data_IF_808616562777
#
_entry.id   IF_808616562777
#
_cell.length_a   1.000
_cell.length_b   1.000
_cell.length_c   1.000
_cell.angle_alpha   90.00
_cell.angle_beta   90.00
_cell.angle_gamma   90.00
#
_symmetry.space_group_name_H-M   'P 1'
#
loop_
_entity.id
_entity.type
_entity.pdbx_description
1 polymer ?
#
# COMPACT_ATOMS: atom_id res chain seq x y z
N UNK A 1 -16.37 -21.68 -50.48
CA UNK A 1 -16.67 -20.74 -49.26
C UNK A 1 -15.55 -20.81 -48.16
N UNK A 2 -14.51 -19.78 -47.61
CA UNK A 2 -13.25 -19.99 -46.90
C UNK A 2 -13.92 -19.33 -45.32
N UNK A 3 -14.17 -20.06 -44.52
CA UNK A 3 -13.80 -20.13 -42.82
C UNK A 3 -12.82 -19.18 -42.16
N UNK A 4 -13.34 -18.07 -41.65
CA UNK A 4 -12.02 -16.96 -41.18
C UNK A 4 -11.15 -17.86 -40.21
N UNK A 5 -10.06 -17.37 -40.22
CA UNK A 5 -8.60 -17.69 -39.30
C UNK A 5 -9.60 -17.61 -37.52
N UNK A 6 -10.26 -16.59 -37.41
CA UNK A 6 -10.99 -16.78 -35.80
C UNK A 6 -11.50 -17.60 -35.69
N UNK A 7 -12.52 -18.71 -36.79
CA UNK A 7 -13.85 -19.53 -36.41
C UNK A 7 -12.55 -20.60 -36.32
N UNK A 8 -12.05 -20.76 -37.21
CA UNK A 8 -10.65 -21.98 -37.27
C UNK A 8 -10.05 -22.20 -35.89
N UNK A 9 -9.52 -20.77 -35.60
CA UNK A 9 -8.80 -20.83 -33.94
C UNK A 9 -9.06 -20.95 -32.43
N UNK A 10 -10.28 -20.49 -32.93
CA UNK A 10 -11.06 -20.12 -31.74
C UNK A 10 -12.54 -21.10 -31.66
N UNK A 11 -12.73 -21.47 -32.67
CA UNK A 11 -14.13 -22.10 -33.04
C UNK A 11 -15.84 -21.54 -32.26
N UNK A 12 -15.26 -20.16 -32.16
CA UNK A 12 -16.30 -18.75 -32.33
C UNK A 12 -16.98 -18.78 -33.02
N UNK A 13 -18.12 -18.24 -33.44
CA UNK A 13 -18.82 -18.32 -34.50
C UNK A 13 -18.64 -16.40 -35.35
N UNK A 14 -18.69 -16.66 -36.36
CA UNK A 14 -18.45 -15.21 -36.86
C UNK A 14 -19.72 -14.06 -36.88
N UNK A 15 -19.57 -13.31 -36.87
CA UNK A 15 -20.80 -12.03 -37.43
C UNK A 15 -20.26 -11.89 -38.61
N UNK A 16 -21.34 -12.13 -39.70
CA UNK A 16 -21.60 -12.27 -40.85
C UNK A 16 -21.66 -11.00 -41.17
N UNK A 17 -20.08 -10.39 -42.55
CA UNK A 17 -21.05 -9.51 -43.29
C UNK A 17 -20.65 -9.86 -44.80
N UNK A 18 -20.07 -10.46 -45.18
CA UNK A 18 -20.23 -11.45 -46.83
C UNK A 18 -19.56 -12.86 -46.83
N UNK A 19 -20.32 -13.37 -47.53
CA UNK A 19 -20.43 -15.14 -48.01
C UNK A 19 -19.53 -15.46 -49.32
N UNK A 20 -19.57 -14.51 -49.76
CA UNK A 20 -19.38 -15.21 -51.26
C UNK A 20 -17.55 -14.46 -51.34
N UNK A 21 -17.17 -15.50 -52.47
CA UNK A 21 -15.82 -15.58 -53.50
C UNK A 21 -15.94 -16.22 -54.56
N UNK A 22 -16.03 -15.21 -55.26
CA UNK A 22 -15.94 -15.17 -56.83
C UNK A 22 -14.68 -15.68 -57.03
N UNK A 23 -14.29 -16.04 -58.13
CA UNK A 23 -12.70 -16.62 -58.97
C UNK A 23 -13.44 -15.92 -60.38
N UNK A 24 -12.86 -15.56 -61.21
CA UNK A 24 -12.57 -14.95 -62.40
C UNK A 24 -12.16 -15.84 -63.05
N UNK A 25 -13.02 -16.53 -63.93
CA UNK A 25 -12.54 -17.78 -65.22
C UNK A 25 -12.17 -16.80 -66.21
N UNK A 26 -10.78 -17.06 -66.37
CA UNK A 26 -10.37 -16.37 -67.78
C UNK A 26 -11.27 -16.28 -69.32
N UNK A 27 -11.63 -15.41 -69.57
CA UNK A 27 -12.04 -14.91 -70.90
C UNK A 27 -14.07 -15.11 -70.72
N UNK A 28 -14.50 -15.03 -69.75
CA UNK A 28 -16.12 -15.14 -70.23
C UNK A 28 -17.03 -14.25 -68.86
N UNK A 29 -17.70 -13.73 -68.52
CA UNK A 29 -18.36 -12.47 -67.63
C UNK A 29 -18.97 -13.71 -67.14
N UNK A 30 -19.04 -14.76 -66.58
CA UNK A 30 -19.32 -16.08 -65.72
C UNK A 30 -18.68 -16.42 -64.28
N UNK A 31 -18.99 -15.89 -63.48
CA UNK A 31 -18.36 -16.30 -62.23
C UNK A 31 -18.95 -17.49 -61.66
N UNK A 32 -18.10 -18.40 -61.66
CA UNK A 32 -18.01 -19.87 -60.74
C UNK A 32 -18.32 -19.63 -59.76
N UNK A 33 -19.49 -20.43 -59.00
CA UNK A 33 -19.52 -20.28 -57.40
C UNK A 33 -19.11 -21.59 -56.95
N UNK A 34 -17.39 -21.57 -56.45
CA UNK A 34 -16.80 -22.80 -56.02
C UNK A 34 -17.83 -22.63 -54.30
N UNK A 35 -18.88 -23.96 -53.95
CA UNK A 35 -19.19 -24.62 -53.13
C UNK A 35 -17.90 -25.42 -52.88
N UNK A 36 -17.27 -25.65 -51.51
CA UNK A 36 -16.22 -26.10 -51.21
C UNK A 36 -17.02 -27.15 -50.30
N UNK A 37 -16.35 -28.58 -50.64
CA UNK A 37 -17.24 -29.87 -49.48
C UNK A 37 -17.19 -29.45 -47.94
N UNK A 38 -18.37 -29.42 -47.94
CA UNK A 38 -18.44 -28.41 -46.65
C UNK A 38 -18.27 -29.39 -45.32
N UNK A 39 -19.00 -31.36 -45.58
CA UNK A 39 -18.99 -31.91 -44.50
C UNK A 39 -17.53 -32.53 -43.64
N UNK A 40 -16.58 -32.32 -44.26
CA UNK A 40 -15.69 -32.72 -43.35
C UNK A 40 -15.22 -31.37 -42.39
N UNK A 41 -15.35 -30.54 -42.55
CA UNK A 41 -14.60 -29.14 -41.96
C UNK A 41 -16.00 -29.29 -40.79
N UNK A 42 -16.98 -29.30 -40.85
CA UNK A 42 -18.23 -29.17 -39.71
C UNK A 42 -17.60 -30.60 -39.23
N UNK A 43 -17.86 -31.22 -39.20
CA UNK A 43 -17.26 -32.56 -38.31
C UNK A 43 -16.04 -32.52 -37.56
N UNK A 44 -14.74 -31.98 -38.03
CA UNK A 44 -13.79 -31.42 -37.20
C UNK A 44 -13.67 -30.41 -36.53
N UNK A 45 -14.92 -29.26 -36.40
CA UNK A 45 -15.11 -28.13 -35.80
C UNK A 45 -15.97 -28.74 -34.83
N UNK A 46 -16.92 -29.63 -34.53
CA UNK A 46 -18.06 -30.00 -33.91
C UNK A 46 -16.97 -31.03 -33.31
N UNK A 47 -15.73 -31.87 -33.31
CA UNK A 47 -14.33 -32.59 -32.80
C UNK A 47 -13.83 -31.85 -31.70
N UNK A 48 -13.52 -30.33 -32.27
CA UNK A 48 -12.57 -29.50 -31.62
C UNK A 48 -13.34 -28.93 -31.09
N UNK A 49 -14.88 -28.56 -30.51
CA UNK A 49 -15.12 -28.24 -29.80
C UNK A 49 -15.65 -29.03 -28.76
N UNK A 50 -15.99 -30.32 -29.26
CA UNK A 50 -16.24 -31.12 -27.92
C UNK A 50 -14.38 -31.23 -27.21
N UNK A 51 -13.49 -31.42 -27.76
CA UNK A 51 -12.16 -31.39 -26.97
C UNK A 51 -12.25 -30.09 -26.04
N UNK A 52 -12.39 -29.27 -26.70
CA UNK A 52 -11.66 -27.90 -26.23
C UNK A 52 -12.94 -27.50 -24.90
N UNK A 53 -14.45 -27.84 -24.86
CA UNK A 53 -14.95 -28.09 -23.74
C UNK A 53 -14.84 -28.91 -22.82
N UNK A 54 -14.16 -29.97 -23.19
CA UNK A 54 -13.47 -31.10 -22.56
C UNK A 54 -12.11 -30.75 -21.48
N UNK A 55 -10.92 -29.78 -21.95
CA UNK A 55 -9.81 -29.53 -21.40
C UNK A 55 -10.15 -28.12 -20.87
N UNK A 56 -11.73 -27.31 -20.77
CA UNK A 56 -11.98 -26.43 -20.02
C UNK A 56 -12.48 -26.99 -18.75
N UNK A 57 -13.31 -27.94 -19.04
CA UNK A 57 -14.19 -28.48 -17.96
C UNK A 57 -12.92 -29.37 -17.05
N UNK A 58 -11.92 -30.05 -17.45
CA UNK A 58 -10.40 -29.90 -17.02
C UNK A 58 -9.94 -29.21 -15.88
N UNK A 59 -9.50 -28.45 -16.70
CA UNK A 59 -8.69 -27.52 -15.83
C UNK A 59 -9.42 -26.49 -14.99
N UNK A 60 -10.88 -26.48 -14.92
CA UNK A 60 -12.04 -25.92 -13.74
C UNK A 60 -12.18 -26.74 -12.57
N UNK A 61 -11.50 -28.05 -12.96
CA UNK A 61 -11.88 -29.37 -12.05
C UNK A 61 -10.12 -29.26 -11.25
N UNK A 62 -9.45 -29.13 -11.42
CA UNK A 62 -8.03 -29.42 -11.17
C UNK A 62 -7.56 -27.75 -10.59
N UNK A 63 -8.29 -26.69 -11.25
CA UNK A 63 -8.45 -25.13 -10.26
C UNK A 63 -9.12 -25.38 -8.94
N UNK A 64 -10.07 -26.35 -9.11
CA UNK A 64 -10.97 -26.41 -7.85
C UNK A 64 -10.42 -27.64 -6.87
N UNK A 65 -9.95 -28.85 -7.27
CA UNK A 65 -8.87 -29.33 -6.47
C UNK A 65 -7.77 -28.42 -5.78
N UNK A 66 -7.16 -27.82 -6.81
CA UNK A 66 -5.93 -27.13 -6.21
C UNK A 66 -6.76 -26.28 -4.93
N UNK A 67 -7.57 -25.59 -4.68
CA UNK A 67 -8.08 -24.55 -4.11
C UNK A 67 -8.18 -24.91 -2.96
N UNK A 68 -8.97 -26.30 -2.92
CA UNK A 68 -9.50 -27.20 -1.93
C UNK A 68 -7.97 -27.77 -1.29
N UNK A 69 -7.45 -28.18 -2.07
CA UNK A 69 -5.75 -28.60 -1.29
C UNK A 69 -5.42 -27.29 -0.67
N UNK A 70 -5.14 -26.40 -1.09
CA UNK A 70 -4.36 -25.19 -0.33
C UNK A 70 -5.00 -24.75 0.49
N UNK A 71 -6.31 -24.73 0.82
CA UNK A 71 -7.68 -24.91 1.58
C UNK A 71 -6.89 -25.49 2.98
N UNK A 72 -7.30 -26.92 2.99
CA UNK A 72 -6.95 -27.97 3.39
C UNK A 72 -5.55 -28.08 4.68
N UNK A 73 -4.53 -27.75 3.65
CA UNK A 73 -3.40 -27.21 3.91
C UNK A 73 -3.19 -25.90 4.50
N UNK A 74 -4.08 -24.84 4.67
CA UNK A 74 -3.90 -23.59 5.82
C UNK A 74 -4.59 -23.97 7.04
N UNK A 75 -4.56 -24.38 7.21
CA UNK A 75 -4.57 -24.80 8.93
C UNK A 75 -3.74 -23.23 9.29
N UNK A 76 -4.72 -22.18 9.67
CA UNK A 76 -3.81 -21.12 10.53
C UNK A 76 -2.99 -21.03 11.37
N UNK A 77 -1.97 -20.71 11.19
CA UNK A 77 -0.70 -20.77 12.18
C UNK A 77 -1.60 -19.99 13.84
N UNK A 78 -2.00 -20.86 14.93
CA UNK A 78 -2.85 -19.45 15.98
C UNK A 78 -1.06 -18.76 16.54
N UNK A 79 -1.96 -17.56 16.02
CA UNK A 79 -0.75 -16.37 16.72
C UNK A 79 -0.70 -16.67 18.46
N UNK A 80 0.73 -17.13 18.78
CA UNK A 80 0.67 -16.97 20.04
C UNK A 80 1.71 -15.74 20.84
N UNK A 81 0.61 -14.96 20.92
CA UNK A 81 1.06 -13.62 21.65
C UNK A 81 0.26 -13.43 22.89
N UNK A 82 0.69 -13.75 24.27
CA UNK A 82 0.47 -13.41 25.56
C UNK A 82 0.48 -12.07 25.93
N UNK A 83 -0.52 -11.65 26.62
CA UNK A 83 -0.36 -10.13 27.53
C UNK A 83 0.70 -10.26 28.21
N UNK A 84 1.14 -9.22 28.02
CA UNK A 84 2.77 -8.70 28.37
C UNK A 84 3.93 -8.80 27.62
N UNK A 85 3.80 -9.57 26.68
CA UNK A 85 4.54 -10.12 25.49
C UNK A 85 5.07 -8.39 25.01
N UNK A 86 6.45 -8.27 24.72
CA UNK A 86 6.51 -7.66 23.84
C UNK A 86 7.23 -7.50 21.90
N UNK A 87 6.21 -6.59 21.32
CA UNK A 87 6.09 -6.73 19.89
C UNK A 87 6.26 -5.72 19.23
N UNK A 88 6.91 -6.29 17.87
CA UNK A 88 6.77 -5.13 17.29
C UNK A 88 6.08 -5.05 16.03
N UNK A 89 5.21 -3.53 15.83
CA UNK A 89 4.06 -3.20 14.87
C UNK A 89 4.49 -2.85 13.43
N UNK A 90 3.77 -3.65 12.75
CA UNK A 90 4.06 -3.38 10.93
C UNK A 90 2.89 -1.47 10.56
N UNK A 91 3.38 -0.39 10.40
CA UNK A 91 3.17 0.39 10.09
C UNK A 91 3.27 0.76 8.39
N UNK A 92 2.40 1.10 7.75
CA UNK A 92 2.67 1.90 5.93
C UNK A 92 3.41 3.25 6.49
N UNK A 93 3.73 3.43 5.69
CA UNK A 93 5.08 5.13 5.82
C UNK A 93 4.12 5.52 4.46
N UNK A 94 3.39 6.73 4.75
CA UNK A 94 3.03 7.30 4.18
C UNK A 94 3.80 8.73 3.30
N UNK A 95 4.85 8.73 3.96
CA UNK A 95 6.08 9.75 3.38
C UNK A 95 6.59 8.86 2.31
N UNK A 96 6.52 8.09 1.95
CA UNK A 96 7.24 7.07 0.52
C UNK A 96 6.44 6.74 -0.74
N UNK A 97 5.33 7.82 -1.16
CA UNK A 97 4.11 7.87 -1.59
C UNK A 97 4.58 7.64 -2.81
N UNK A 98 5.71 7.30 -3.77
CA UNK A 98 6.13 7.02 -4.81
C UNK A 98 5.40 5.57 -5.41
N UNK A 99 4.54 5.40 -5.61
CA UNK A 99 4.07 4.12 -6.19
C UNK A 99 4.37 2.76 -5.54
N UNK A 100 4.92 2.68 -4.08
CA UNK A 100 4.55 1.13 -3.95
C UNK A 100 4.79 1.81 -1.85
N UNK A 101 3.22 0.83 -1.59
CA UNK A 101 3.23 0.48 -0.44
C UNK A 101 4.63 -0.01 0.58
N UNK A 102 5.97 1.02 1.02
CA UNK A 102 6.18 -0.09 2.18
C UNK A 102 5.71 0.35 3.03
N UNK A 103 6.22 -0.85 4.11
CA UNK A 103 5.93 -1.43 5.13
C UNK A 103 6.50 -1.12 6.88
N UNK A 104 6.85 -0.43 7.37
CA UNK A 104 8.11 -0.34 8.34
C UNK A 104 7.88 -0.89 9.60
N UNK A 105 8.57 -1.63 10.33
CA UNK A 105 7.94 -2.56 11.41
C UNK A 105 8.77 -0.97 12.65
N UNK A 106 8.04 -1.14 13.63
CA UNK A 106 7.75 -0.01 14.52
C UNK A 106 7.65 -0.91 15.82
N UNK A 107 8.06 -0.02 17.18
CA UNK A 107 8.44 -0.91 18.46
C UNK A 107 9.79 -1.35 18.50
N UNK A 108 9.39 -1.47 20.09
CA UNK A 108 8.98 -2.26 20.74
C UNK A 108 7.43 -1.82 21.50
N UNK A 109 6.41 -2.64 21.32
CA UNK A 109 5.49 -2.15 22.20
C UNK A 109 5.15 -3.38 22.70
N UNK A 110 3.74 -3.34 24.06
CA UNK A 110 3.64 -4.19 25.11
C UNK A 110 2.22 -4.79 24.74
N UNK A 111 1.96 -6.45 24.43
CA UNK A 111 0.67 -6.50 24.70
C UNK A 111 -0.01 -6.32 26.17
N UNK A 112 -1.57 -5.65 25.54
CA UNK A 112 -2.25 -5.14 27.21
C UNK A 112 -3.13 -6.20 26.80
N UNK A 113 -3.89 -6.14 26.11
CA UNK A 113 -4.96 -7.47 25.98
C UNK A 113 -5.38 -8.27 24.90
N UNK A 114 -5.71 -9.45 24.63
CA UNK A 114 -6.31 -10.07 23.92
C UNK A 114 -7.50 -9.96 23.24
N UNK A 115 -7.93 -9.69 22.42
CA UNK A 115 -9.08 -9.50 21.67
C UNK A 115 -9.50 -10.81 20.71
N UNK A 116 -10.87 -11.15 20.68
CA UNK A 116 -11.18 -12.28 20.04
C UNK A 116 -10.47 -12.54 18.67
N UNK A 117 -10.42 -11.56 17.64
CA UNK A 117 -9.88 -11.31 16.27
C UNK A 117 -8.61 -10.78 16.49
N UNK A 118 -7.64 -9.97 17.40
CA UNK A 118 -6.86 -8.86 17.43
C UNK A 118 -6.17 -8.43 18.41
N UNK A 119 -5.20 -7.79 18.72
CA UNK A 119 -4.65 -7.85 19.87
C UNK A 119 -4.31 -5.86 20.45
N UNK A 120 -4.53 -6.27 21.48
CA UNK A 120 -4.57 -4.31 22.07
C UNK A 120 -3.17 -4.24 22.76
N UNK A 121 -2.26 -3.57 22.23
CA UNK A 121 -0.62 -3.58 22.16
C UNK A 121 -0.75 -1.55 22.54
N UNK A 122 0.10 -1.83 23.61
CA UNK A 122 0.41 -0.28 24.49
C UNK A 122 1.58 -0.06 24.35
N UNK A 123 1.74 1.55 23.85
CA UNK A 123 3.03 1.94 23.68
C UNK A 123 3.76 2.32 25.07
N UNK A 124 5.14 2.12 25.23
CA UNK A 124 5.69 2.14 26.58
C UNK A 124 6.14 3.38 27.00
N UNK A 125 6.13 4.49 25.87
CA UNK A 125 6.26 5.52 26.95
C UNK A 125 4.75 6.17 27.08
N UNK A 126 3.73 6.72 25.97
CA UNK A 126 2.97 7.11 26.14
C UNK A 126 1.88 6.64 27.09
N UNK A 127 1.92 5.27 26.71
CA UNK A 127 0.69 4.34 27.61
C UNK A 127 -0.39 4.71 26.67
N UNK A 128 -0.08 4.93 25.38
CA UNK A 128 -1.39 4.97 23.81
C UNK A 128 -1.98 3.63 23.88
N UNK A 129 -2.70 2.87 23.47
CA UNK A 129 -3.39 1.70 23.17
C UNK A 129 -4.00 2.18 21.78
N UNK A 130 -3.59 0.58 21.10
CA UNK A 130 -3.75 0.37 19.59
C UNK A 130 -4.33 -1.01 19.75
N UNK A 131 -5.92 -1.39 18.87
CA UNK A 131 -6.22 -2.24 18.25
C UNK A 131 -5.65 -2.78 17.16
N UNK A 132 -4.82 -3.41 17.26
CA UNK A 132 -4.04 -4.28 15.97
C UNK A 132 -4.36 -6.18 15.55
N UNK A 133 -4.62 -6.07 14.27
CA UNK A 133 -4.50 -7.67 13.88
C UNK A 133 -2.99 -7.94 14.22
N UNK A 134 -2.91 -9.79 14.56
CA UNK A 134 -1.93 -10.45 14.89
C UNK A 134 -1.26 -10.28 13.88
N UNK A 135 -1.97 -10.49 12.67
CA UNK A 135 -0.97 -10.67 10.99
C UNK A 135 0.60 -9.53 10.90
N UNK A 136 0.19 -8.44 11.66
CA UNK A 136 0.68 -6.95 11.54
C UNK A 136 1.71 -6.86 13.17
N UNK A 137 1.72 -8.13 13.61
CA UNK A 137 2.86 -8.25 15.13
C UNK A 137 4.04 -9.07 14.92
N UNK A 138 4.56 -8.48 15.52
CA UNK A 138 5.80 -9.65 14.92
C UNK A 138 6.55 -9.80 16.71
N UNK A 139 7.01 -11.12 17.35
CA UNK A 139 7.16 -11.00 18.36
C UNK A 139 8.95 -10.10 18.50
N UNK A 140 9.07 -9.15 19.40
CA UNK A 140 10.18 -8.51 19.93
C UNK A 140 11.14 -9.78 20.95
N UNK A 141 12.49 -10.02 19.82
CA UNK A 141 12.98 -11.50 20.77
C UNK A 141 13.88 -11.06 21.98
N UNK A 142 13.15 -10.32 22.78
CA UNK A 142 14.22 -10.30 23.82
C UNK A 142 13.27 -10.16 25.18
N UNK A 143 13.45 -11.61 25.29
CA UNK A 143 13.01 -11.77 27.08
C UNK A 143 13.51 -11.55 28.28
N UNK A 144 15.06 -10.97 28.10
CA UNK A 144 15.46 -9.65 29.05
C UNK A 144 15.23 -8.77 29.43
N UNK A 145 14.55 -8.04 27.81
CA UNK A 145 14.15 -5.95 27.81
C UNK A 145 14.11 -5.55 28.92
N UNK A 146 14.80 -5.12 29.37
CA UNK A 146 15.02 -4.09 30.57
C UNK A 146 14.27 -3.09 29.68
N UNK A 147 13.49 -2.18 30.39
CA UNK A 147 13.06 -0.62 29.38
C UNK A 147 13.89 0.55 29.70
N UNK A 148 15.26 0.41 29.34
CA UNK A 148 16.44 1.31 29.50
C UNK A 148 16.61 2.87 28.91
N UNK A 149 16.66 4.09 29.65
CA UNK A 149 16.58 5.19 28.89
C UNK A 149 17.05 5.03 27.49
N UNK A 150 18.27 4.27 26.63
CA UNK A 150 17.94 4.01 25.21
C UNK A 150 17.34 3.57 24.46
N UNK A 151 16.21 2.44 24.98
CA UNK A 151 15.12 2.03 24.50
C UNK A 151 14.73 2.85 24.05
N UNK A 152 13.94 3.98 25.48
CA UNK A 152 13.21 4.68 25.41
C UNK A 152 13.57 5.83 24.24
N UNK A 153 14.55 6.33 24.10
CA UNK A 153 15.39 6.95 23.31
C UNK A 153 14.81 6.73 21.80
N UNK A 154 15.54 5.43 21.89
CA UNK A 154 15.35 4.70 20.28
C UNK A 154 13.55 4.92 19.97
N UNK A 155 13.12 4.81 20.63
CA UNK A 155 11.46 4.49 20.76
C UNK A 155 10.86 5.54 20.52
N UNK A 156 11.08 6.67 21.04
CA UNK A 156 10.73 8.10 20.84
C UNK A 156 11.27 8.75 19.58
N UNK A 157 12.25 8.50 19.07
CA UNK A 157 13.04 8.64 17.82
C UNK A 157 12.17 8.16 16.20
N UNK A 158 11.32 6.64 16.93
CA UNK A 158 10.55 5.69 15.71
C UNK A 158 8.76 6.49 15.64
N UNK A 159 8.75 7.81 16.29
CA UNK A 159 7.33 8.53 15.65
C UNK A 159 6.41 8.56 16.22
N UNK A 160 6.64 8.63 17.57
CA UNK A 160 5.90 9.05 18.77
C UNK A 160 5.76 10.97 18.32
N UNK A 161 4.08 11.32 18.47
CA UNK A 161 4.71 13.11 18.53
C UNK A 161 4.49 13.24 19.84
N UNK A 162 5.52 13.57 20.38
CA UNK A 162 6.45 14.08 21.28
C UNK A 162 5.49 15.42 21.52
N UNK A 163 4.99 15.77 22.68
CA UNK A 163 4.36 16.94 22.52
C UNK A 163 5.38 18.71 22.81
N UNK A 164 5.51 20.05 22.04
CA UNK A 164 6.37 20.74 21.89
C UNK A 164 6.53 21.16 23.24
N UNK A 165 7.67 21.36 23.90
CA UNK A 165 7.98 22.31 25.15
C UNK A 165 8.05 23.73 24.51
N UNK A 166 8.71 23.98 24.12
CA UNK A 166 9.11 25.27 23.84
C UNK A 166 10.03 25.08 22.34
N UNK A 167 9.68 26.48 21.37
CA UNK A 167 10.61 27.23 20.19
C UNK A 167 11.75 27.75 20.70
N UNK A 168 12.96 27.47 21.00
CA UNK A 168 13.99 28.11 21.35
C UNK A 168 14.65 29.15 20.27
N UNK A 169 14.59 28.45 19.05
CA UNK A 169 15.30 29.22 17.72
C UNK A 169 15.24 28.54 17.01
N UNK A 170 15.51 29.83 15.55
CA UNK A 170 15.45 29.50 14.31
C UNK A 170 16.41 29.78 13.55
N UNK A 171 16.78 28.88 12.34
CA UNK A 171 17.57 28.73 11.72
C UNK A 171 16.74 28.92 9.95
N UNK A 172 17.55 29.63 8.90
CA UNK A 172 17.47 28.94 7.65
C UNK A 172 18.50 27.91 6.96
N UNK A 173 18.12 26.71 6.84
CA UNK A 173 18.99 25.75 5.82
C UNK A 173 18.77 25.87 4.82
N UNK A 174 19.99 26.38 4.16
CA UNK A 174 20.38 26.93 2.85
C UNK A 174 20.58 25.57 1.64
N UNK A 175 20.77 24.24 2.55
CA UNK A 175 21.04 22.87 1.62
C UNK A 175 19.43 22.58 1.25
N UNK A 176 18.39 22.49 2.01
CA UNK A 176 17.16 22.07 2.24
C UNK A 176 16.22 23.25 1.39
N UNK A 177 16.77 24.57 1.71
CA UNK A 177 16.15 25.36 1.27
C UNK A 177 14.44 26.08 2.35
N UNK A 178 14.72 25.56 3.17
CA UNK A 178 13.49 25.51 4.55
C UNK A 178 13.72 25.94 5.31
N UNK A 179 12.79 26.85 6.81
CA UNK A 179 12.98 27.40 7.95
C UNK A 179 12.80 26.33 8.71
N UNK A 180 13.98 25.72 9.55
CA UNK A 180 13.76 24.76 10.59
C UNK A 180 13.76 25.81 12.14
N UNK A 181 13.18 25.41 13.24
CA UNK A 181 12.96 25.74 14.13
C UNK A 181 13.31 24.58 15.28
N UNK A 182 14.15 25.07 16.11
CA UNK A 182 14.80 24.91 17.24
C UNK A 182 13.57 24.32 18.42
N UNK A 183 13.13 22.85 17.90
CA UNK A 183 12.17 21.82 18.97
C UNK A 183 12.77 21.44 20.27
N UNK A 184 12.24 21.96 21.58
CA UNK A 184 12.17 21.46 23.05
C UNK A 184 11.17 20.70 23.27
N UNK A 185 11.47 19.48 23.28
CA UNK A 185 10.64 18.37 23.87
C UNK A 185 9.49 17.75 24.76
N UNK A 186 8.39 18.00 24.97
CA UNK A 186 7.99 18.03 26.55
C UNK A 186 8.45 16.59 27.17
N UNK A 187 9.01 16.72 28.17
CA UNK A 187 9.55 15.23 29.00
C UNK A 187 11.04 14.88 28.66
N UNK A 188 11.81 15.74 28.03
CA UNK A 188 12.75 15.52 27.25
C UNK A 188 13.63 16.66 27.77
N UNK A 189 15.19 16.73 28.21
CA UNK A 189 16.14 17.87 28.17
C UNK A 189 16.36 18.51 27.10
N UNK A 190 17.18 19.68 27.91
CA UNK A 190 17.35 20.86 26.76
C UNK A 190 18.35 19.80 25.73
N UNK A 191 19.71 18.91 26.08
CA UNK A 191 20.61 18.26 25.47
C UNK A 191 19.85 17.98 24.36
N UNK A 192 18.43 17.40 24.40
CA UNK A 192 17.98 16.70 23.17
C UNK A 192 16.98 17.49 22.26
N UNK A 193 17.20 18.75 22.30
CA UNK A 193 16.66 19.77 21.41
C UNK A 193 16.68 19.42 20.06
N UNK A 194 15.91 19.01 19.21
CA UNK A 194 15.95 19.38 17.72
C UNK A 194 15.82 20.36 16.78
N UNK A 195 16.26 20.08 15.08
CA UNK A 195 15.71 21.41 14.25
C UNK A 195 14.98 20.59 13.56
N UNK A 196 13.57 20.79 13.58
CA UNK A 196 12.26 20.31 13.08
C UNK A 196 12.01 21.46 12.15
N UNK A 197 11.27 21.28 10.54
CA UNK A 197 10.63 22.40 9.53
C UNK A 197 9.85 22.28 10.26
N UNK A 198 9.56 24.24 9.92
CA UNK A 198 8.66 24.91 10.39
C UNK A 198 7.23 24.51 9.93
N UNK A 199 7.06 24.09 8.62
CA UNK A 199 5.65 23.94 8.39
C UNK A 199 4.97 22.33 9.11
N UNK A 200 6.31 21.57 9.07
CA UNK A 200 5.81 20.34 10.24
C UNK A 200 5.39 20.13 11.39
N UNK A 201 6.17 21.51 12.04
CA UNK A 201 5.85 21.95 13.65
C UNK A 201 4.45 22.89 13.63
N UNK A 202 4.55 23.69 12.66
CA UNK A 202 3.50 24.31 12.75
C UNK A 202 2.23 23.67 12.50
N UNK A 203 1.99 22.70 11.62
CA UNK A 203 0.71 21.33 11.50
C UNK A 203 0.38 21.04 12.85
N UNK A 204 1.34 20.90 13.45
CA UNK A 204 1.57 20.01 14.88
C UNK A 204 1.06 21.27 16.03
N UNK A 205 1.52 21.98 15.79
CA UNK A 205 0.97 23.17 16.87
C UNK A 205 1.27 24.55 16.84
N UNK A 206 0.23 24.98 15.92
CA UNK A 206 -0.11 26.41 15.11
C UNK A 206 0.06 27.79 15.91
N UNK A 207 -0.42 27.04 17.26
CA UNK A 207 -0.55 28.26 18.24
C UNK A 207 1.08 28.50 18.90
N UNK A 208 1.78 27.73 19.48
CA UNK A 208 3.44 27.59 19.79
C UNK A 208 4.20 28.39 18.64
N UNK A 209 3.87 27.80 17.60
CA UNK A 209 4.61 28.75 16.22
C UNK A 209 4.30 29.97 16.18
N UNK A 210 2.53 30.47 16.32
CA UNK A 210 2.43 31.80 15.85
C UNK A 210 2.84 32.84 17.23
N UNK A 211 2.85 32.25 18.38
CA UNK A 211 3.49 32.86 19.82
C UNK A 211 5.05 33.49 19.31
N UNK A 212 6.00 32.40 18.58
CA UNK A 212 7.54 32.36 18.29
C UNK A 212 7.84 33.41 17.92
N UNK A 213 6.73 33.24 16.38
CA UNK A 213 6.48 33.86 15.71
C UNK A 213 6.83 35.59 15.75
N UNK A 214 5.91 36.00 16.48
CA UNK A 214 5.33 37.34 16.96
C UNK A 214 6.28 37.50 17.47
N UNK A 215 7.05 36.84 18.92
CA UNK A 215 7.91 37.55 19.40
C UNK A 215 9.30 37.57 18.99
N UNK A 216 9.82 37.07 17.60
CA UNK A 216 10.88 36.68 17.24
C UNK A 216 11.33 38.28 16.77
N UNK A 217 12.74 38.55 16.88
CA UNK A 217 13.33 40.00 15.80
C UNK A 217 13.61 39.26 14.40
N UNK A 218 13.90 38.20 14.06
CA UNK A 218 14.30 37.89 12.24
C UNK A 218 12.83 38.01 11.58
N UNK A 219 13.10 39.45 11.26
CA UNK A 219 12.75 39.81 10.37
C UNK A 219 11.77 38.93 8.86
N UNK A 220 13.08 38.07 8.59
CA UNK A 220 12.81 37.10 7.31
C UNK A 220 11.97 36.10 7.67
N UNK A 221 12.38 35.47 8.70
CA UNK A 221 11.12 34.38 9.38
C UNK A 221 9.58 35.15 9.04
N UNK A 222 9.47 36.13 9.97
CA UNK A 222 8.16 37.23 9.79
C UNK A 222 7.56 37.35 8.42
N UNK A 223 8.67 37.59 7.77
CA UNK A 223 7.94 37.68 6.24
C UNK A 223 8.00 36.38 5.59
N UNK A 224 8.31 35.34 5.91
CA UNK A 224 8.12 34.01 5.42
C UNK A 224 7.03 33.61 5.64
N UNK A 225 6.74 33.52 7.00
CA UNK A 225 5.55 33.20 7.88
C UNK A 225 4.22 34.16 7.09
N UNK A 226 4.32 35.03 6.95
CA UNK A 226 3.19 35.70 6.46
C UNK A 226 3.08 35.67 5.43
N UNK A 227 4.09 35.44 4.39
CA UNK A 227 2.99 35.11 2.70
C UNK A 227 2.56 33.67 2.86
N UNK A 228 3.12 32.85 3.45
CA UNK A 228 2.81 31.89 3.30
C UNK A 228 1.45 31.34 4.41
N UNK A 229 0.85 32.38 5.09
CA UNK A 229 -0.50 32.04 5.85
C UNK A 229 -1.25 32.96 5.66
N UNK A 230 -1.30 34.17 5.26
CA UNK A 230 -2.38 35.27 5.74
C UNK A 230 -3.04 35.37 4.18
N UNK A 231 -2.78 34.37 2.66
CA UNK A 231 -3.55 34.46 1.54
C UNK A 231 -4.46 33.59 1.85
N UNK A 232 -5.60 33.65 3.04
CA UNK A 232 -6.64 32.72 3.21
C UNK A 232 -7.98 34.31 3.53
N UNK A 233 -7.38 35.33 3.40
CA UNK A 233 -8.63 36.43 3.76
C UNK A 233 -9.09 37.43 3.10
N UNK A 234 -9.47 36.43 1.48
CA UNK A 234 -10.62 37.76 0.91
C UNK A 234 -11.42 36.97 0.01
#
# INVERSE_FOLDING_TARGET
MGKSPVEVFTGLSREPILNVITQPRAGAAVHEVVQRDTLNCEEQLAKLRTSLAELHADIADRKEKRRLQQKAAKKGAVCTFSVGDFVLWSRADPRMAAGKLMVRWVGPFRVAEELPTSFLIEHLLTGEKFDVHAIRLKHYADNMLEVTEELKHHIGLQGIKLGVRAITDTRYNRQAKEWQLLVGWQGLEAAEDSWEPLDSIYEAVPEKVAEFVSGTTNSRLKTYFNNQHNDNEE
#
